data_IF_853292852827
#
_entry.id   IF_853292852827
#
_cell.length_a   1.000
_cell.length_b   1.000
_cell.length_c   1.000
_cell.angle_alpha   90.00
_cell.angle_beta   90.00
_cell.angle_gamma   90.00
#
_symmetry.space_group_name_H-M   'P 1'
#
loop_
_entity.id
_entity.type
_entity.pdbx_description
1 polymer ?
#
# COMPACT_ATOMS: atom_id res chain seq x y z
N UNK A 1 -6.50 -0.61 -29.09
CA UNK A 1 -5.50 -1.61 -27.88
C UNK A 1 -6.03 -2.73 -27.55
N UNK A 2 -5.13 -3.25 -27.81
CA UNK A 2 -5.07 -4.36 -26.61
C UNK A 2 -5.95 -4.55 -25.23
N UNK A 3 -6.78 -6.00 -25.50
CA UNK A 3 -7.72 -6.38 -24.48
C UNK A 3 -7.03 -6.53 -23.29
N UNK A 4 -7.09 -5.90 -22.23
CA UNK A 4 -6.38 -5.72 -21.07
C UNK A 4 -7.11 -6.83 -19.98
N UNK A 5 -6.05 -8.15 -19.85
CA UNK A 5 -6.59 -8.96 -19.01
C UNK A 5 -6.46 -9.03 -17.41
N UNK A 6 -7.35 -9.41 -16.76
CA UNK A 6 -7.31 -9.16 -15.60
C UNK A 6 -6.84 -10.78 -15.17
N UNK A 7 -5.72 -10.72 -14.05
CA UNK A 7 -5.27 -12.17 -13.10
C UNK A 7 -6.15 -13.38 -12.56
N UNK A 8 -6.58 -14.33 -12.93
CA UNK A 8 -6.99 -15.27 -12.36
C UNK A 8 -7.75 -15.02 -11.09
N UNK A 9 -8.63 -14.89 -10.33
CA UNK A 9 -8.93 -15.06 -9.00
C UNK A 9 -9.06 -13.28 -8.91
N UNK A 10 -8.81 -12.12 -9.89
CA UNK A 10 -9.21 -10.61 -9.60
C UNK A 10 -10.88 -10.66 -10.42
N UNK A 11 -11.59 -10.31 -9.89
CA UNK A 11 -12.98 -9.57 -10.71
C UNK A 11 -12.08 -9.10 -11.96
N UNK A 12 -13.13 -9.52 -12.97
CA UNK A 12 -13.07 -9.15 -13.98
C UNK A 12 -14.05 -7.69 -14.49
N UNK A 13 -14.16 -7.01 -14.03
CA UNK A 13 -15.04 -5.86 -14.21
C UNK A 13 -14.07 -4.18 -14.94
N UNK A 14 -14.58 -3.86 -15.49
CA UNK A 14 -14.42 -2.58 -16.37
C UNK A 14 -12.87 -1.77 -15.07
N UNK A 15 -13.36 -1.50 -13.79
CA UNK A 15 -12.65 -0.90 -13.09
C UNK A 15 -11.39 -1.72 -12.65
N UNK A 16 -11.49 -3.23 -12.25
CA UNK A 16 -10.21 -3.99 -11.67
C UNK A 16 -9.38 -3.98 -13.54
N UNK A 17 -9.53 -3.99 -14.76
CA UNK A 17 -9.10 -4.25 -15.90
C UNK A 17 -8.40 -2.94 -15.94
N UNK A 18 -9.11 -1.55 -15.68
CA UNK A 18 -7.95 -0.44 -16.01
C UNK A 18 -7.32 0.31 -14.67
N UNK A 19 -7.68 -0.64 -13.54
CA UNK A 19 -6.69 -0.59 -12.52
C UNK A 19 -5.91 -1.50 -12.77
N UNK A 20 -5.65 -2.73 -13.41
CA UNK A 20 -4.33 -3.45 -14.05
C UNK A 20 -3.65 -2.74 -15.00
N UNK A 21 -4.17 -2.28 -15.87
CA UNK A 21 -3.61 -1.79 -17.16
C UNK A 21 -2.64 -0.37 -16.78
N UNK A 22 -3.08 0.42 -15.34
CA UNK A 22 -2.79 1.40 -15.00
C UNK A 22 -1.35 1.19 -14.49
N UNK A 23 -1.89 0.40 -13.07
CA UNK A 23 -0.44 -0.19 -12.94
C UNK A 23 0.71 -1.23 -13.10
N UNK A 24 -0.10 -1.99 -14.47
CA UNK A 24 0.90 -2.60 -15.41
C UNK A 24 1.73 -1.45 -16.24
N UNK A 25 1.27 -0.03 -16.35
CA UNK A 25 1.98 1.25 -17.53
C UNK A 25 2.69 1.67 -16.77
N UNK A 26 2.78 2.07 -15.48
CA UNK A 26 2.96 3.21 -14.46
C UNK A 26 4.00 2.06 -13.54
N UNK A 27 4.24 1.03 -13.09
CA UNK A 27 5.07 0.43 -11.75
C UNK A 27 6.00 -0.28 -12.55
N UNK A 28 6.75 -0.39 -11.79
CA UNK A 28 8.10 -1.57 -12.05
C UNK A 28 7.85 -3.11 -11.75
N UNK A 29 8.62 -3.97 -12.33
CA UNK A 29 7.81 -5.45 -12.40
C UNK A 29 7.85 -5.89 -11.11
N UNK A 30 8.93 -4.99 -10.15
CA UNK A 30 8.83 -5.04 -8.13
C UNK A 30 7.32 -5.19 -7.63
N UNK A 31 7.02 -3.76 -7.93
CA UNK A 31 5.93 -3.03 -7.63
C UNK A 31 3.99 -3.72 -8.26
N UNK A 32 4.92 -3.90 -9.51
CA UNK A 32 3.48 -5.20 -9.79
C UNK A 32 3.44 -6.29 -9.35
N UNK A 33 4.28 -6.96 -9.39
CA UNK A 33 3.77 -8.09 -8.72
C UNK A 33 3.77 -8.02 -7.14
N UNK A 34 4.13 -7.12 -6.25
CA UNK A 34 4.07 -7.10 -4.92
C UNK A 34 2.51 -6.62 -4.79
N UNK A 35 1.58 -5.84 -5.28
CA UNK A 35 0.72 -5.27 -5.44
C UNK A 35 -0.66 -6.24 -5.82
N UNK A 36 -0.28 -7.42 -6.66
CA UNK A 36 -0.95 -8.89 -7.14
C UNK A 36 -0.67 -9.25 -5.58
N UNK A 37 0.32 -9.53 -5.40
CA UNK A 37 0.33 -10.92 -4.24
C UNK A 37 -0.51 -10.03 -2.54
N UNK A 38 -0.37 -8.92 -2.41
CA UNK A 38 -0.92 -8.11 -1.44
C UNK A 38 -2.34 -8.28 -1.57
N UNK A 39 -3.03 -8.37 -2.84
CA UNK A 39 -4.20 -8.40 -2.83
C UNK A 39 -4.54 -10.59 -2.64
N UNK A 40 -3.72 -11.09 -3.26
CA UNK A 40 -4.41 -12.19 -2.92
C UNK A 40 -4.12 -12.55 -1.59
N UNK A 41 -3.07 -12.45 -0.53
CA UNK A 41 -2.75 -12.28 0.84
C UNK A 41 -4.12 -12.00 1.24
N UNK A 42 -4.57 -10.68 1.09
CA UNK A 42 -5.89 -9.78 1.54
C UNK A 42 -7.03 -10.74 1.09
N UNK A 43 -7.39 -10.84 0.41
CA UNK A 43 -8.40 -12.50 -0.24
C UNK A 43 -8.96 -12.91 0.56
N UNK A 44 -7.45 -13.91 0.46
CA UNK A 44 -7.48 -15.13 1.60
C UNK A 44 -7.66 -14.74 2.35
N UNK A 45 -6.91 -13.87 3.62
CA UNK A 45 -7.29 -13.64 4.83
C UNK A 45 -8.58 -13.29 4.91
N UNK A 46 -9.67 -12.41 3.89
CA UNK A 46 -10.62 -12.04 4.04
C UNK A 46 -11.76 -13.26 4.23
N UNK A 47 -11.57 -14.24 3.26
CA UNK A 47 -12.30 -15.66 3.29
C UNK A 47 -12.38 -16.20 4.24
N UNK A 48 -11.13 -16.38 5.17
CA UNK A 48 -11.14 -16.82 6.65
C UNK A 48 -12.02 -16.29 7.70
N UNK A 49 -12.02 -14.69 7.35
CA UNK A 49 -13.05 -14.14 8.62
C UNK A 49 -14.45 -14.52 8.49
N UNK A 50 -15.27 -14.95 7.36
CA UNK A 50 -16.24 -15.35 7.17
C UNK A 50 -17.16 -13.88 6.90
N UNK A 51 -16.88 -13.48 6.90
CA UNK A 51 -17.34 -11.89 6.86
C UNK A 51 -17.12 -11.47 5.08
N UNK A 52 -18.42 -10.44 4.95
CA UNK A 52 -18.55 -9.79 3.58
C UNK A 52 -17.27 -8.59 3.35
N UNK A 53 -17.12 -8.50 2.60
CA UNK A 53 -16.34 -7.77 1.97
C UNK A 53 -15.98 -7.25 0.38
N UNK A 54 -15.68 -6.21 0.15
CA UNK A 54 -15.86 -6.16 -1.07
C UNK A 54 -14.43 -6.34 -2.22
N UNK A 55 -14.64 -7.40 -2.64
CA UNK A 55 -13.38 -8.05 -3.15
C UNK A 55 -12.86 -7.01 -4.60
N UNK A 56 -13.66 -6.21 -4.92
CA UNK A 56 -13.24 -5.22 -6.19
C UNK A 56 -12.61 -4.34 -5.67
N UNK A 57 -13.37 -3.61 -4.70
CA UNK A 57 -12.57 -2.39 -3.81
C UNK A 57 -11.22 -3.12 -3.31
N UNK A 58 -10.95 -4.32 -2.99
CA UNK A 58 -9.56 -4.56 -2.09
C UNK A 58 -8.84 -4.86 -3.16
N UNK A 59 -9.35 -5.41 -5.12
CA UNK A 59 -7.96 -5.16 -5.76
C UNK A 59 -7.84 -4.23 -6.30
N UNK A 60 -8.71 -2.56 -5.68
CA UNK A 60 -8.45 -1.43 -6.44
C UNK A 60 -7.30 -1.03 -5.01
N UNK A 61 -7.59 -1.09 -4.09
CA UNK A 61 -7.02 -0.80 -2.49
C UNK A 61 -5.40 -0.92 -3.04
N UNK A 62 -5.25 -2.73 -3.30
CA UNK A 62 -4.40 -3.62 -3.04
C UNK A 62 -3.36 -3.39 -4.99
N UNK A 63 -3.94 -2.58 -5.95
CA UNK A 63 -3.42 -2.15 -7.33
C UNK A 63 -2.67 -0.21 -6.60
N UNK A 64 -3.34 0.04 -5.81
CA UNK A 64 -2.79 1.67 -5.90
C UNK A 64 -2.08 2.05 -4.57
N UNK A 65 -2.20 1.07 -3.63
CA UNK A 65 -1.48 1.52 -2.68
C UNK A 65 0.05 2.10 -1.87
N UNK A 66 0.93 1.53 -3.37
CA UNK A 66 2.33 2.36 -3.33
C UNK A 66 2.67 3.16 -4.82
N UNK A 67 1.40 3.33 -5.28
CA UNK A 67 1.43 4.35 -6.31
C UNK A 67 2.23 5.36 -6.28
N UNK A 68 2.08 6.12 -4.81
CA UNK A 68 2.48 7.12 -4.27
C UNK A 68 4.40 7.34 -4.29
N UNK A 69 4.74 5.97 -4.79
CA UNK A 69 6.22 6.25 -4.63
C UNK A 69 6.19 6.30 -5.69
N UNK A 70 5.87 6.25 -7.17
CA UNK A 70 5.96 6.53 -8.33
C UNK A 70 5.82 8.15 -8.79
N UNK A 71 6.67 9.16 -9.70
CA UNK A 71 6.99 10.49 -9.77
C UNK A 71 5.74 10.71 -10.26
N UNK A 72 5.17 10.09 -11.02
CA UNK A 72 3.72 10.31 -11.28
C UNK A 72 2.82 10.90 -10.97
N UNK A 73 2.69 9.66 -9.36
CA UNK A 73 1.30 10.45 -8.63
C UNK A 73 1.51 10.65 -7.37
N UNK A 74 3.33 11.37 -7.39
CA UNK A 74 3.78 11.65 -6.14
C UNK A 74 3.77 13.27 -5.62
N UNK A 75 3.03 14.01 -4.98
CA UNK A 75 3.34 14.97 -4.35
C UNK A 75 4.53 15.67 -4.12
N UNK A 76 5.14 16.99 -4.05
CA UNK A 76 6.36 17.59 -3.20
C UNK A 76 6.39 17.59 -1.28
N UNK A 77 4.59 17.00 -0.97
CA UNK A 77 4.50 17.35 0.67
C UNK A 77 3.86 16.32 1.12
N UNK A 78 2.79 15.69 0.66
CA UNK A 78 2.63 14.52 1.23
C UNK A 78 2.83 12.89 1.25
N UNK A 79 2.59 12.38 2.18
CA UNK A 79 3.45 10.66 2.27
C UNK A 79 3.15 10.07 0.86
N UNK A 80 3.82 9.11 1.00
CA UNK A 80 3.09 8.33 -0.43
C UNK A 80 2.02 7.38 -0.34
N UNK A 81 1.55 7.56 0.68
CA UNK A 81 0.34 6.89 1.42
C UNK A 81 -0.87 7.33 1.18
N UNK A 82 -0.69 8.88 1.07
CA UNK A 82 -1.73 9.97 0.90
C UNK A 82 -1.70 9.94 -0.26
N UNK A 83 -0.85 10.11 -1.11
CA UNK A 83 -0.48 10.65 -2.37
C UNK A 83 -0.84 9.20 -3.47
N UNK A 84 -1.00 8.02 -2.78
CA UNK A 84 -1.57 6.81 -3.28
C UNK A 84 -3.32 6.68 -2.90
N UNK A 85 -3.37 7.14 -2.10
CA UNK A 85 -4.63 7.19 -1.39
C UNK A 85 -5.70 7.81 -2.39
N UNK A 86 -4.80 9.23 -2.64
CA UNK A 86 -5.62 10.54 -3.63
C UNK A 86 -5.69 10.32 -5.20
N UNK A 87 -4.38 9.44 -5.55
CA UNK A 87 -4.89 8.70 -6.65
C UNK A 87 -5.95 7.56 -7.29
N UNK A 88 -5.78 6.76 -6.30
CA UNK A 88 -7.53 6.12 -6.11
C UNK A 88 -8.45 6.80 -5.95
N UNK A 89 -8.65 8.10 -5.27
CA UNK A 89 -9.58 8.66 -5.06
C UNK A 89 -10.29 9.38 -6.57
N UNK A 90 -9.26 10.07 -7.34
CA UNK A 90 -9.10 10.18 -8.80
C UNK A 90 -9.67 9.24 -9.56
N UNK A 91 -9.26 7.92 -9.81
CA UNK A 91 -9.55 6.96 -10.58
C UNK A 91 -10.88 6.62 -10.00
N UNK A 92 -11.38 6.83 -8.56
CA UNK A 92 -12.56 5.98 -8.58
C UNK A 92 -13.75 7.10 -9.33
N UNK A 93 -13.52 8.15 -8.78
CA UNK A 93 -14.53 9.49 -9.21
C UNK A 93 -14.68 9.35 -10.96
N UNK A 94 -13.74 9.41 -11.69
CA UNK A 94 -13.50 8.98 -13.10
C UNK A 94 -14.22 7.82 -13.46
N UNK A 95 -14.55 7.11 -12.60
CA UNK A 95 -15.70 6.01 -12.90
C UNK A 95 -17.30 6.02 -12.37
N UNK A 96 -17.14 7.01 -11.82
CA UNK A 96 -18.48 6.86 -11.03
C UNK A 96 -18.84 6.60 -10.16
N UNK A 97 -17.57 5.86 -9.19
CA UNK A 97 -18.04 4.73 -7.87
C UNK A 97 -18.75 6.09 -6.81
N UNK A 98 -19.52 5.08 -6.16
CA UNK A 98 -19.99 5.71 -4.95
C UNK A 98 -18.66 6.78 -3.95
N UNK A 99 -19.09 7.28 -3.44
CA UNK A 99 -18.46 8.42 -1.96
C UNK A 99 -18.04 7.49 -0.63
N UNK A 100 -19.04 6.71 -0.27
CA UNK A 100 -18.37 5.89 0.50
C UNK A 100 -17.98 4.25 -0.05
N UNK A 101 -17.80 3.95 -1.26
CA UNK A 101 -16.53 2.81 -1.50
C UNK A 101 -15.30 3.75 -1.83
N UNK A 102 -14.74 5.31 -2.41
CA UNK A 102 -14.04 5.45 -2.82
C UNK A 102 -12.96 6.50 -1.05
N UNK A 103 -14.04 6.52 -0.24
CA UNK A 103 -14.00 6.94 1.15
C UNK A 103 -13.08 5.45 1.92
N UNK A 104 -13.86 4.41 1.80
CA UNK A 104 -13.26 3.20 2.05
C UNK A 104 -11.67 2.56 1.77
N UNK A 105 -11.47 3.28 0.41
CA UNK A 105 -10.39 2.85 -0.55
C UNK A 105 -9.36 4.05 0.41
N UNK A 106 -10.13 5.06 -0.11
CA UNK A 106 -8.89 6.15 0.56
C UNK A 106 -8.22 6.02 2.26
N UNK A 107 -9.16 5.01 3.04
CA UNK A 107 -8.82 4.79 4.42
C UNK A 107 -7.75 3.85 4.25
N UNK A 108 -8.44 2.62 3.50
CA UNK A 108 -7.58 1.39 3.21
C UNK A 108 -6.29 2.00 3.19
N UNK A 109 -6.38 2.51 1.81
CA UNK A 109 -4.79 2.80 1.19
C UNK A 109 -3.79 3.81 1.98
N UNK A 110 -4.76 4.76 2.52
CA UNK A 110 -3.65 6.12 3.94
C UNK A 110 -3.13 5.71 4.93
N UNK A 111 -3.84 3.99 5.34
CA UNK A 111 -3.33 3.76 6.41
C UNK A 111 -2.59 2.60 6.52
N UNK A 112 -2.23 1.97 5.40
CA UNK A 112 -1.89 0.46 4.83
C UNK A 112 -0.39 0.93 5.40
N UNK A 113 -0.02 1.13 6.20
CA UNK A 113 1.38 0.95 6.65
C UNK A 113 1.24 1.46 8.03
N UNK A 114 0.44 1.77 8.60
CA UNK A 114 0.06 2.81 10.07
C UNK A 114 -0.40 1.55 10.93
N UNK A 115 0.41 0.86 11.88
CA UNK A 115 -0.23 0.14 13.29
C UNK A 115 -1.13 0.48 13.83
N UNK A 116 -1.99 -0.44 13.87
CA UNK A 116 -3.04 -0.27 15.19
C UNK A 116 -4.34 0.81 15.02
N UNK A 117 -4.63 0.96 13.62
CA UNK A 117 -5.92 1.80 13.25
C UNK A 117 -6.72 1.25 12.22
N UNK A 118 -5.92 0.09 11.32
CA UNK A 118 -6.70 -0.17 10.28
C UNK A 118 -7.91 -1.26 10.59
N UNK A 119 -7.65 -1.93 11.71
CA UNK A 119 -8.36 -3.18 12.14
C UNK A 119 -10.03 -2.66 12.61
N UNK A 120 -9.83 -0.82 13.29
CA UNK A 120 -10.98 -0.80 13.60
C UNK A 120 -11.38 -0.04 12.63
N UNK A 121 -11.71 0.03 11.07
CA UNK A 121 -11.65 0.42 10.10
C UNK A 121 -12.79 -0.41 9.29
N UNK A 122 -13.37 -0.10 7.99
CA UNK A 122 -14.09 -1.52 7.57
C UNK A 122 -12.86 -2.38 6.84
N UNK A 123 -13.82 -3.38 6.98
CA UNK A 123 -12.64 -4.28 6.78
C UNK A 123 -11.59 -4.93 5.71
N UNK A 124 -11.97 -4.30 4.71
CA UNK A 124 -10.82 -3.97 3.41
C UNK A 124 -9.68 -3.24 3.77
N UNK A 125 -10.08 -2.35 5.12
CA UNK A 125 -9.02 -1.74 5.44
C UNK A 125 -7.83 -2.29 6.41
N UNK A 126 -8.46 -3.53 7.12
CA UNK A 126 -7.75 -4.51 7.69
C UNK A 126 -7.01 -5.10 7.09
N UNK A 127 -7.62 -5.92 5.67
CA UNK A 127 -7.34 -6.38 5.20
C UNK A 127 -5.90 -6.21 4.31
N UNK A 128 -6.37 -5.12 3.33
CA UNK A 128 -5.06 -4.64 2.57
C UNK A 128 -3.42 -4.18 3.66
N UNK A 129 -4.19 -3.90 4.87
CA UNK A 129 -2.90 -3.52 6.09
C UNK A 129 -2.05 -5.15 6.38
N UNK A 130 -3.17 -6.06 6.29
CA UNK A 130 -2.43 -7.27 6.46
C UNK A 130 -2.03 -8.55 5.42
N UNK A 131 -2.29 -8.05 4.40
CA UNK A 131 -1.85 -8.40 3.11
C UNK A 131 -0.50 -7.89 3.02
N UNK A 132 -0.52 -6.34 3.25
CA UNK A 132 0.80 -5.52 3.01
C UNK A 132 1.68 -6.17 4.09
N UNK A 133 1.65 -6.48 5.38
CA UNK A 133 2.10 -7.34 6.40
C UNK A 133 2.85 -8.22 6.41
N UNK A 134 1.91 -9.21 5.48
CA UNK A 134 2.26 -10.49 5.02
C UNK A 134 3.58 -10.72 3.86
N UNK A 135 3.14 -10.09 3.17
CA UNK A 135 4.51 -9.34 1.61
C UNK A 135 5.35 -8.74 2.33
N UNK A 136 5.46 -7.89 3.12
CA UNK A 136 6.52 -7.28 3.42
C UNK A 136 7.04 -7.73 4.41
N UNK A 137 6.71 -7.95 5.67
CA UNK A 137 7.05 -8.46 7.03
C UNK A 137 7.12 -9.76 7.27
N UNK A 138 6.34 -10.82 6.73
CA UNK A 138 6.15 -12.40 6.89
C UNK A 138 5.03 -11.77 7.94
N UNK A 139 4.54 -11.45 8.09
CA UNK A 139 3.38 -10.97 9.19
C UNK A 139 2.31 -12.49 8.83
N UNK A 140 2.53 -13.48 10.08
CA UNK A 140 1.62 -14.54 9.96
C UNK A 140 1.66 -15.58 8.31
N UNK A 141 2.90 -15.44 8.60
CA UNK A 141 3.79 -16.38 7.01
C UNK A 141 3.16 -17.71 7.97
N UNK A 142 3.75 -18.07 8.89
CA UNK A 142 3.24 -19.52 9.35
C UNK A 142 2.16 -19.78 9.36
N UNK A 143 0.96 -19.35 9.56
CA UNK A 143 -0.45 -19.38 9.69
C UNK A 143 -1.03 -19.76 8.26
N UNK A 144 -0.20 -19.34 6.97
CA UNK A 144 -1.17 -18.62 5.98
C UNK A 144 -0.99 -20.16 4.93
N UNK A 145 -1.87 -20.67 4.22
CA UNK A 145 -1.60 -22.13 3.44
C UNK A 145 -0.29 -21.96 2.36
N UNK A 146 0.35 -23.30 2.89
CA UNK A 146 1.29 -22.84 2.08
C UNK A 146 1.37 -23.38 0.63
N UNK A 147 0.41 -23.92 0.17
CA UNK A 147 0.00 -24.18 -1.34
C UNK A 147 -0.39 -22.90 -2.20
N UNK A 148 -0.81 -22.11 -1.42
CA UNK A 148 -1.42 -20.95 -1.64
C UNK A 148 -0.17 -19.84 -1.82
N UNK A 149 0.68 -19.50 -0.97
CA UNK A 149 1.90 -19.13 -0.86
C UNK A 149 2.47 -19.51 -1.80
N UNK A 150 3.25 -20.78 -2.44
CA UNK A 150 3.88 -21.46 -3.27
C UNK A 150 3.07 -20.76 -4.80
N UNK A 151 1.76 -20.85 -4.78
CA UNK A 151 0.80 -20.71 -6.33
C UNK A 151 1.37 -19.02 -6.67
N UNK A 152 0.73 -18.19 -5.49
CA UNK A 152 1.17 -16.99 -5.54
C UNK A 152 2.60 -16.87 -6.14
N UNK A 153 3.18 -16.94 -5.03
CA UNK A 153 5.12 -16.32 -5.37
C UNK A 153 5.23 -16.85 -6.90
N UNK A 154 4.74 -18.61 -7.15
CA UNK A 154 5.34 -18.53 -8.63
C UNK A 154 4.33 -17.97 -10.09
N UNK A 155 3.48 -17.58 -9.64
CA UNK A 155 3.25 -16.42 -10.33
C UNK A 155 3.29 -14.82 -10.29
N UNK A 156 3.79 -14.36 -9.52
CA UNK A 156 3.91 -13.14 -8.91
C UNK A 156 5.63 -12.85 -8.11
N UNK A 157 6.54 -13.51 -8.87
CA UNK A 157 8.20 -13.69 -8.07
C UNK A 157 8.84 -12.69 -7.03
N UNK A 158 9.01 -13.08 -6.36
CA UNK A 158 9.68 -11.88 -5.07
C UNK A 158 11.37 -11.69 -5.45
N UNK A 159 11.51 -11.57 -6.99
CA UNK A 159 13.16 -11.46 -7.24
C UNK A 159 13.84 -9.89 -6.25
N UNK A 160 15.41 -10.80 -5.67
CA UNK A 160 15.81 -9.47 -4.97
C UNK A 160 14.79 -8.52 -4.25
N UNK A 161 13.61 -8.84 -3.68
CA UNK A 161 12.43 -8.07 -3.04
C UNK A 161 12.29 -7.14 -1.85
N UNK A 162 13.14 -8.05 -1.13
CA UNK A 162 13.80 -7.12 0.16
C UNK A 162 15.24 -5.99 0.23
N UNK A 163 15.58 -6.25 -0.60
CA UNK A 163 16.75 -4.84 -1.53
C UNK A 163 15.80 -3.86 -2.07
N UNK A 164 15.12 -4.51 -2.86
CA UNK A 164 14.24 -3.60 -4.01
C UNK A 164 13.11 -3.03 -3.31
N UNK A 165 12.46 -3.30 -2.35
CA UNK A 165 11.45 -2.40 -1.97
C UNK A 165 11.76 -1.68 -1.24
N UNK A 166 13.29 -1.64 -0.36
CA UNK A 166 13.41 -0.96 0.16
C UNK A 166 13.84 0.34 -0.31
N UNK A 167 14.61 0.03 -1.61
CA UNK A 167 15.54 0.96 -2.40
C UNK A 167 13.78 1.77 -2.92
N UNK A 168 12.76 1.26 -3.34
CA UNK A 168 11.70 1.76 -4.24
C UNK A 168 10.75 2.67 -3.03
N UNK A 169 11.14 2.65 -1.48
CA UNK A 169 10.26 3.47 -0.44
C UNK A 169 11.30 4.50 -0.84
N UNK A 170 12.56 4.47 -0.55
CA UNK A 170 13.43 5.75 -0.35
C UNK A 170 13.12 6.41 -1.73
N UNK A 171 13.05 6.09 -3.11
CA UNK A 171 13.16 6.94 -4.25
C UNK A 171 11.87 7.21 -3.92
N UNK A 172 10.48 6.50 -3.47
CA UNK A 172 9.27 7.46 -3.65
C UNK A 172 9.33 9.24 -2.15
N UNK A 173 10.20 8.72 -1.63
CA UNK A 173 9.75 9.78 -0.56
C UNK A 173 11.45 10.76 -0.26
N UNK A 174 12.58 10.77 -0.74
CA UNK A 174 13.88 10.69 -0.82
C UNK A 174 13.49 12.59 -0.84
N UNK A 175 13.03 13.01 -1.52
CA UNK A 175 13.06 14.05 -1.75
C UNK A 175 12.18 15.12 -1.09
N UNK A 176 11.46 14.59 0.24
CA UNK A 176 10.42 14.96 0.07
C UNK A 176 10.54 14.36 2.35
N UNK A 177 11.11 13.96 2.57
CA UNK A 177 11.55 13.37 3.35
C UNK A 177 10.88 13.63 5.25
N UNK A 178 10.48 14.94 5.07
CA UNK A 178 10.01 15.12 6.17
C UNK A 178 7.92 15.05 6.46
N UNK A 179 7.97 14.12 4.92
CA UNK A 179 6.32 13.41 4.70
C UNK A 179 6.65 12.48 5.51
N UNK A 180 7.91 11.41 6.19
CA UNK A 180 7.94 10.68 6.63
C UNK A 180 8.21 10.45 8.23
N UNK A 181 8.08 11.82 9.34
CA UNK A 181 7.99 12.07 10.31
C UNK A 181 7.26 11.51 10.87
N UNK A 182 7.61 10.82 12.10
CA UNK A 182 7.07 9.68 12.94
C UNK A 182 6.46 8.49 12.79
N UNK A 183 6.52 8.52 11.05
CA UNK A 183 6.37 7.08 10.57
C UNK A 183 7.71 5.44 10.37
N UNK A 184 6.97 4.54 10.33
CA UNK A 184 8.24 3.48 10.05
C UNK A 184 8.95 3.99 8.68
N UNK A 185 8.61 4.77 7.54
CA UNK A 185 9.62 5.11 6.71
C UNK A 185 10.90 6.20 7.21
N UNK A 186 10.63 6.76 8.39
CA UNK A 186 12.04 7.51 8.63
C UNK A 186 13.36 6.14 9.18
N UNK A 187 12.65 5.00 9.29
CA UNK A 187 13.54 3.82 9.21
C UNK A 187 14.44 3.72 7.97
N UNK A 188 13.80 3.89 6.62
CA UNK A 188 14.64 3.85 5.61
C UNK A 188 15.60 4.70 5.05
N UNK A 189 14.71 6.25 5.50
CA UNK A 189 15.64 7.52 5.59
C UNK A 189 16.96 7.30 6.57
N UNK A 190 17.02 6.88 7.76
CA UNK A 190 17.95 6.58 8.80
C UNK A 190 18.99 5.72 8.01
N UNK A 191 18.50 4.54 7.28
CA UNK A 191 19.36 3.46 6.45
C UNK A 191 20.17 3.79 5.48
N UNK A 192 19.55 4.50 4.37
CA UNK A 192 19.86 5.20 3.35
C UNK A 192 20.52 6.15 2.65
N UNK A 193 20.09 7.46 4.32
CA UNK A 193 20.35 9.01 3.65
C UNK A 193 21.40 9.20 4.64
N UNK A 194 22.47 9.68 4.33
CA UNK A 194 23.78 10.14 5.23
C UNK A 194 23.54 11.14 6.56
N UNK A 195 23.61 11.30 7.29
CA UNK A 195 23.69 11.84 8.54
C UNK A 195 21.80 12.11 8.86
N UNK A 196 21.14 11.49 8.06
CA UNK A 196 19.67 11.61 8.21
C UNK A 196 19.43 11.63 9.76
N UNK A 197 18.60 12.31 10.35
CA UNK A 197 18.29 12.91 12.27
C UNK A 197 16.49 11.93 12.15
N UNK A 198 16.16 11.40 13.11
CA UNK A 198 15.23 10.59 12.91
C UNK A 198 14.64 11.79 13.77
N UNK A 199 13.29 12.08 13.37
CA UNK A 199 12.44 12.50 14.40
C UNK A 199 12.51 11.80 16.12
N UNK A 200 12.24 12.85 16.76
CA UNK A 200 12.01 12.43 18.60
C UNK A 200 11.16 13.10 19.21
N UNK A 201 10.04 12.93 19.30
CA UNK A 201 8.40 13.40 19.71
C UNK A 201 9.35 14.04 21.05
N UNK A 202 9.47 12.95 22.19
CA UNK A 202 9.83 13.97 23.44
C UNK A 202 11.22 14.84 23.42
N UNK A 203 11.87 15.03 22.13
CA UNK A 203 12.64 16.33 22.15
C UNK A 203 11.80 17.81 21.56
N UNK A 204 11.27 17.23 20.75
CA UNK A 204 10.28 18.03 20.35
C UNK A 204 9.23 19.00 21.10
N UNK A 205 8.56 18.27 22.42
CA UNK A 205 8.11 18.10 22.96
C UNK A 205 8.95 19.30 24.18
N UNK A 206 9.96 19.03 24.63
CA UNK A 206 11.02 19.67 25.45
C UNK A 206 11.40 20.85 24.87
N UNK A 207 11.69 21.00 23.51
CA UNK A 207 12.05 21.82 22.48
C UNK A 207 11.00 23.32 22.17
N UNK A 208 9.64 23.19 22.39
CA UNK A 208 8.17 23.75 22.62
C UNK A 208 8.34 25.34 23.41
N UNK A 209 8.36 26.39 22.52
CA UNK A 209 8.44 27.27 23.04
C UNK A 209 7.56 27.76 23.82
N UNK A 210 6.60 27.28 24.49
CA UNK A 210 6.07 27.15 25.63
C UNK A 210 6.84 26.92 27.06
N UNK A 211 6.66 28.16 28.22
CA UNK A 211 7.40 28.11 28.98
C UNK A 211 6.36 27.09 30.02
N UNK A 212 6.99 26.67 30.94
CA UNK A 212 6.14 25.59 32.48
C UNK A 212 5.62 27.20 33.28
N UNK A 213 4.48 26.89 33.14
CA UNK A 213 3.86 28.03 34.28
C UNK A 213 3.96 27.17 36.13
#
# INVERSE_FOLDING_TARGET
MAPIHVEDGVPDTQLTREATGLLREFSTPLLFNHSHRVFFWANELGKQTGEKFDVELLFVCAAFHDLGLLKKFSSTADSFEVDSANAARQFMEHHGIPETRIQTAWDAISLHTTPGIAQYKQLEAELLFNGVGLDVLGIGYETFPEDLRKKVIARFPRVSFKEEIAKAFLGGFESKTQSTEGTCNEDICSHFIRNYKRSNFYEQIQNSPFQNS
#
